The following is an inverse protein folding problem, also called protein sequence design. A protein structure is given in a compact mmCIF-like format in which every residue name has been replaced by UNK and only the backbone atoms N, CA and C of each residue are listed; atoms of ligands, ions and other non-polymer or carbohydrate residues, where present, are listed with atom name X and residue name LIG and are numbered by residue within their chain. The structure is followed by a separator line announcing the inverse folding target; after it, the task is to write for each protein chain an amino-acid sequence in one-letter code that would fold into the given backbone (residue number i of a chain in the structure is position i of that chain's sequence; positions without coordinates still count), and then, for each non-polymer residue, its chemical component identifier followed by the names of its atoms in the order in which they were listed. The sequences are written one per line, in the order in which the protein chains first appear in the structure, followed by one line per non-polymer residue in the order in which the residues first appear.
data_IF_153010975852
#
_entry.id   IF_153010975852
#
_cell.length_a   1.000
_cell.length_b   1.000
_cell.length_c   1.000
_cell.angle_alpha   90.00
_cell.angle_beta   90.00
_cell.angle_gamma   90.00
#
_symmetry.space_group_name_H-M   'P 1'
#
loop_
_entity.id
_entity.type
_entity.pdbx_description
1 polymer ?
#
# COMPACT_ATOMS: atom_id res chain seq x y z
N UNK A 1 5.51 -0.65 -6.98
CA UNK A 1 4.38 -1.11 -5.73
C UNK A 1 4.62 -0.81 -4.71
N UNK A 2 3.31 -0.22 -3.70
CA UNK A 2 2.92 0.48 -3.08
C UNK A 2 2.94 -0.95 -1.53
N UNK A 3 3.65 -1.35 -0.62
CA UNK A 3 3.15 -2.34 0.24
C UNK A 3 2.86 -2.25 1.49
N UNK A 4 1.83 -2.27 2.43
CA UNK A 4 1.69 -1.70 3.79
C UNK A 4 2.72 -2.65 4.47
N UNK A 5 3.07 -1.54 5.38
CA UNK A 5 3.88 -2.26 6.25
C UNK A 5 3.29 -2.43 8.11
N UNK A 6 3.81 -3.18 9.34
CA UNK A 6 3.40 -3.64 10.43
C UNK A 6 3.17 -2.11 10.90
N UNK A 7 3.68 -0.97 10.78
CA UNK A 7 3.74 0.37 11.23
C UNK A 7 2.46 0.67 10.69
N UNK A 8 1.83 1.44 11.58
CA UNK A 8 0.76 1.99 11.01
C UNK A 8 1.16 3.22 10.16
N UNK A 9 0.27 3.25 9.41
CA UNK A 9 0.24 4.74 8.52
C UNK A 9 1.29 4.62 7.66
N UNK A 10 2.01 3.81 7.68
CA UNK A 10 3.89 3.40 7.04
C UNK A 10 3.80 2.56 5.49
N UNK A 11 4.17 3.09 4.25
CA UNK A 11 3.90 2.43 3.37
C UNK A 11 5.18 2.52 2.69
N UNK A 12 5.83 1.18 2.15
CA UNK A 12 6.89 1.45 1.38
C UNK A 12 6.43 1.26 -0.45
N UNK A 13 7.15 1.78 -0.87
CA UNK A 13 7.25 2.23 -2.16
C UNK A 13 8.51 1.21 -3.01
N UNK A 14 8.09 -0.19 -3.19
CA UNK A 14 9.24 -0.42 -4.44
C UNK A 14 9.45 -0.21 -5.75
N UNK A 15 10.57 -0.58 -6.37
CA UNK A 15 10.63 0.02 -7.82
C UNK A 15 11.20 1.27 -8.53
N UNK A 16 11.54 1.84 -9.62
CA UNK A 16 12.03 2.47 -9.92
C UNK A 16 11.02 3.92 -10.16
N UNK A 17 11.65 5.09 -10.69
CA UNK A 17 10.98 6.28 -10.64
C UNK A 17 9.75 6.14 -11.64
N UNK A 18 10.02 5.32 -12.55
CA UNK A 18 8.52 5.51 -13.68
C UNK A 18 7.80 4.74 -12.77
N UNK A 19 8.27 3.30 -12.63
CA UNK A 19 6.71 2.68 -11.74
C UNK A 19 6.07 3.11 -10.60
N UNK A 20 6.79 4.72 -10.22
CA UNK A 20 6.41 4.87 -8.57
C UNK A 20 5.57 5.98 -9.51
N UNK A 21 5.66 6.86 -10.29
CA UNK A 21 4.97 7.55 -10.89
C UNK A 21 3.58 7.08 -11.26
N UNK A 22 3.79 6.23 -12.01
CA UNK A 22 2.36 5.15 -12.65
C UNK A 22 1.57 4.66 -11.56
N UNK A 23 2.28 4.11 -10.54
CA UNK A 23 1.49 3.61 -9.55
C UNK A 23 0.99 4.66 -8.68
N UNK A 24 1.19 5.61 -8.12
CA UNK A 24 0.81 6.55 -7.37
C UNK A 24 -0.77 7.22 -8.07
N UNK A 25 -0.66 7.18 -9.09
CA UNK A 25 -1.79 7.26 -9.32
C UNK A 25 -3.25 6.47 -9.06
N UNK A 26 -2.83 5.20 -9.33
CA UNK A 26 -3.75 4.00 -8.66
C UNK A 26 -3.75 3.95 -7.05
N UNK A 27 -3.15 4.36 -6.31
CA UNK A 27 -2.74 4.51 -4.36
C UNK A 27 -4.07 5.51 -4.45
N UNK A 28 -3.44 6.55 -5.43
CA UNK A 28 -4.75 8.45 -4.82
C UNK A 28 -5.88 7.66 -5.06
N UNK A 29 -6.69 6.73 -6.27
CA UNK A 29 -7.84 6.58 -6.25
C UNK A 29 -7.65 5.00 -5.27
N UNK A 30 -7.51 4.30 -5.12
CA UNK A 30 -7.76 3.40 -3.15
C UNK A 30 -7.63 4.07 -2.42
N UNK A 31 -6.87 5.19 -1.99
CA UNK A 31 -7.06 5.60 -1.10
C UNK A 31 -8.63 6.75 -0.95
N UNK A 32 -9.14 7.25 -1.89
CA UNK A 32 -10.26 8.21 -2.17
C UNK A 32 -11.10 7.25 -1.87
N UNK A 33 -11.07 6.01 -2.65
CA UNK A 33 -12.36 4.60 -2.46
C UNK A 33 -12.51 4.32 -0.94
N UNK A 34 -11.48 4.51 -0.10
CA UNK A 34 -11.56 4.06 1.28
C UNK A 34 -12.32 5.06 1.91
N UNK A 35 -11.63 6.71 1.66
CA UNK A 35 -12.68 7.58 2.72
C UNK A 35 -14.53 7.66 2.22
N UNK A 36 -14.50 7.19 0.43
CA UNK A 36 -16.23 6.79 0.16
C UNK A 36 -16.47 5.75 0.89
N UNK A 37 -15.84 5.28 2.06
CA UNK A 37 -16.08 3.63 2.52
C UNK A 37 -16.55 2.78 0.60
N UNK A 38 -15.69 2.31 -0.07
CA UNK A 38 -15.67 1.35 -0.83
C UNK A 38 -14.78 0.51 -0.57
N UNK A 39 -15.42 -0.67 -0.80
CA UNK A 39 -14.26 -1.95 -0.43
C UNK A 39 -13.06 -2.03 -1.17
N UNK A 40 -11.55 -2.10 -0.47
CA UNK A 40 -10.50 -1.94 -1.19
C UNK A 40 -9.84 -2.67 -0.90
N UNK A 41 -10.31 -4.94 -1.49
CA UNK A 41 -9.42 -5.59 -1.17
C UNK A 41 -7.75 -4.99 -1.04
N UNK A 42 -7.33 -5.23 -0.23
CA UNK A 42 -5.61 -5.30 -0.38
C UNK A 42 -5.31 -6.35 0.42
N UNK A 43 -4.19 -6.66 -0.81
CA UNK A 43 -2.98 -7.92 -0.61
C UNK A 43 -2.59 -8.33 1.57
N UNK A 44 -2.92 -9.15 2.29
CA UNK A 44 -2.75 -8.84 3.45
C UNK A 44 -1.04 -8.96 3.81
N UNK A 45 -1.10 -8.33 5.19
CA UNK A 45 0.71 -7.58 5.55
C UNK A 45 1.08 -9.31 5.57
N UNK A 46 2.04 -9.30 5.37
CA UNK A 46 2.79 -10.32 5.30
C UNK A 46 3.28 -10.78 6.56
N UNK A 47 2.91 -12.03 7.31
CA UNK A 47 3.40 -12.48 8.52
C UNK A 47 4.86 -12.08 9.20
N UNK A 48 4.53 -11.73 10.51
CA UNK A 48 5.96 -11.24 11.13
C UNK A 48 6.66 -12.49 11.44
N UNK A 49 7.70 -12.70 10.95
CA UNK A 49 8.45 -14.25 11.32
C UNK A 49 9.88 -13.67 12.47
N UNK A 50 9.89 -12.43 13.67
CA UNK A 50 10.59 -12.19 14.41
C UNK A 50 10.31 -12.87 15.78
N UNK A 51 11.35 -13.99 15.92
CA UNK A 51 11.16 -14.33 17.19
C UNK A 51 11.78 -13.55 18.37
N UNK A 52 11.18 -13.36 19.19
CA UNK A 52 11.65 -12.05 20.07
C UNK A 52 13.15 -12.01 20.52
#
# INVERSE_FOLDING_TARGET
MWKPTNVENLWIHGGNLHQSRHYSNYLALQLKARMEGLPTPVYELQPTHHTR
#
